data_IF_918104787810
#
_entry.id   IF_918104787810
#
_cell.length_a   1.000
_cell.length_b   1.000
_cell.length_c   1.000
_cell.angle_alpha   90.00
_cell.angle_beta   90.00
_cell.angle_gamma   90.00
#
_symmetry.space_group_name_H-M   'P 1'
#
loop_
_entity.id
_entity.type
_entity.pdbx_description
1 polymer ?
#
# COMPACT_ATOMS: atom_id res chain seq x y z
N UNK A 1 -0.51 -26.28 -12.21
CA UNK A 1 -0.40 -24.78 -12.61
C UNK A 1 -0.25 -24.12 -11.39
N UNK A 2 0.81 -22.98 -12.26
CA UNK A 2 1.34 -21.95 -11.06
C UNK A 2 0.17 -21.22 -10.44
N UNK A 3 -0.14 -21.26 -9.43
CA UNK A 3 -1.11 -20.47 -8.09
C UNK A 3 -0.94 -18.86 -8.77
N UNK A 4 -2.34 -18.22 -9.50
CA UNK A 4 -2.07 -16.79 -9.49
C UNK A 4 -2.89 -16.23 -8.21
N UNK A 5 -2.73 -15.06 -7.37
CA UNK A 5 -3.35 -14.56 -6.56
C UNK A 5 -3.47 -13.16 -7.29
N UNK A 6 -4.88 -12.39 -6.98
CA UNK A 6 -5.31 -11.12 -7.35
C UNK A 6 -5.53 -10.50 -5.68
N UNK A 7 -4.97 -9.25 -5.87
CA UNK A 7 -5.34 -8.77 -4.77
C UNK A 7 -5.72 -7.42 -5.07
N UNK A 8 -6.93 -7.23 -4.36
CA UNK A 8 -8.26 -5.71 -4.40
C UNK A 8 -7.88 -4.88 -3.11
N UNK A 9 -7.60 -4.17 -3.12
CA UNK A 9 -7.06 -2.46 -2.69
C UNK A 9 -8.03 -1.33 -2.59
N UNK A 10 -8.14 -0.77 -1.91
CA UNK A 10 -9.41 0.55 -1.71
C UNK A 10 -8.55 1.26 -1.00
N UNK A 11 -8.50 2.94 -1.87
CA UNK A 11 -7.82 3.74 -1.19
C UNK A 11 -8.93 5.16 -0.50
N UNK A 12 -8.85 5.98 0.74
CA UNK A 12 -9.79 6.74 0.70
C UNK A 12 -9.53 8.12 0.08
N UNK A 13 -8.07 8.26 -0.24
CA UNK A 13 -7.84 9.30 -1.20
C UNK A 13 -8.25 9.33 -2.64
N UNK A 14 -8.66 7.94 -3.06
CA UNK A 14 -9.05 7.49 -4.62
C UNK A 14 -10.37 6.73 -4.24
N UNK A 15 -11.22 7.31 -3.30
CA UNK A 15 -12.90 6.30 -3.48
C UNK A 15 -13.53 5.85 -4.58
N UNK A 16 -13.47 6.36 -5.41
CA UNK A 16 -13.90 5.67 -6.78
C UNK A 16 -13.53 4.78 -7.48
N UNK A 17 -12.16 4.21 -7.14
CA UNK A 17 -11.03 3.63 -7.77
C UNK A 17 -10.66 2.25 -7.13
N UNK A 18 -11.08 1.38 -7.90
CA UNK A 18 -10.08 -0.14 -7.01
C UNK A 18 -9.27 -0.66 -7.58
N UNK A 19 -8.27 -0.28 -7.04
CA UNK A 19 -6.96 -1.01 -7.81
C UNK A 19 -6.74 -2.49 -7.25
N UNK A 20 -6.54 -3.20 -8.12
CA UNK A 20 -5.87 -4.58 -8.44
C UNK A 20 -4.92 -5.14 -8.63
N UNK A 21 -4.26 -5.91 -8.25
CA UNK A 21 -2.36 -6.23 -8.33
C UNK A 21 -2.71 -7.62 -8.32
N UNK A 22 -2.29 -8.20 -10.02
CA UNK A 22 -2.25 -9.84 -10.52
C UNK A 22 -1.02 -10.32 -10.11
N UNK A 23 -1.16 -11.12 -9.56
CA UNK A 23 0.44 -11.77 -8.98
C UNK A 23 0.63 -13.23 -10.14
N UNK A 24 1.51 -13.18 -11.20
CA UNK A 24 1.27 -14.37 -11.71
C UNK A 24 2.93 -14.91 -11.65
N UNK A 25 3.99 -15.65 -10.57
CA UNK A 25 4.85 -15.97 -10.46
C UNK A 25 5.75 -14.54 -9.90
N UNK A 26 6.48 -14.77 -11.22
CA UNK A 26 7.26 -12.64 -10.88
C UNK A 26 6.88 -11.67 -11.36
N UNK A 27 5.78 -11.46 -12.31
CA UNK A 27 4.93 -10.86 -12.53
C UNK A 27 3.57 -10.28 -12.25
N UNK A 28 3.79 -9.02 -11.47
CA UNK A 28 2.66 -8.33 -10.78
C UNK A 28 2.02 -7.18 -11.65
N UNK A 29 1.28 -7.31 -12.22
CA UNK A 29 0.27 -6.54 -13.43
C UNK A 29 -0.64 -5.56 -12.61
N UNK A 30 -0.40 -4.69 -12.44
CA UNK A 30 -1.48 -3.28 -11.79
C UNK A 30 -2.67 -3.46 -12.59
N UNK A 31 -3.61 -3.42 -12.40
CA UNK A 31 -5.19 -2.84 -12.83
C UNK A 31 -5.69 -1.69 -12.00
N UNK A 32 -6.13 -0.63 -12.53
CA UNK A 32 -7.03 0.49 -12.21
C UNK A 32 -8.24 0.01 -12.85
N UNK A 33 -9.71 -0.21 -11.85
CA UNK A 33 -11.01 -0.16 -12.35
C UNK A 33 -11.83 1.08 -11.53
N UNK A 34 -13.14 0.52 -11.64
CA UNK A 34 -14.07 1.50 -11.06
C UNK A 34 -14.90 0.58 -9.50
N UNK A 35 -15.62 0.57 -9.23
CA UNK A 35 -16.54 -0.16 -8.20
C UNK A 35 -16.97 -1.05 -8.98
N UNK A 36 -17.79 -1.00 -9.99
CA UNK A 36 -18.19 -2.40 -10.71
C UNK A 36 -16.98 -3.77 -10.85
N UNK A 37 -15.67 -3.04 -10.46
CA UNK A 37 -14.71 -4.49 -10.58
C UNK A 37 -14.98 -5.01 -9.29
N UNK A 38 -15.91 -4.70 -8.18
CA UNK A 38 -15.91 -5.59 -6.69
C UNK A 38 -16.94 -6.70 -7.01
N UNK A 39 -18.04 -5.96 -7.87
CA UNK A 39 -19.06 -7.07 -7.91
C UNK A 39 -18.83 -8.12 -9.50
N UNK A 40 -17.61 -7.78 -10.14
CA UNK A 40 -17.09 -8.58 -11.32
C UNK A 40 -16.65 -9.96 -10.06
N UNK A 41 -16.03 -9.42 -9.19
CA UNK A 41 -14.72 -10.17 -8.27
C UNK A 41 -15.70 -11.44 -7.72
N UNK A 42 -16.63 -11.13 -7.04
CA UNK A 42 -18.22 -11.69 -6.38
C UNK A 42 -18.71 -12.30 -7.29
N UNK A 43 -18.78 -12.30 -8.54
CA UNK A 43 -19.06 -13.28 -10.10
C UNK A 43 -18.26 -14.42 -10.30
N UNK A 44 -16.82 -13.99 -10.10
CA UNK A 44 -15.89 -14.64 -11.00
C UNK A 44 -15.20 -15.76 -9.21
N UNK A 45 -15.85 -15.69 -8.64
CA UNK A 45 -15.74 -17.14 -7.53
C UNK A 45 -15.51 -18.75 -8.01
N UNK A 46 -15.90 -19.33 -8.99
CA UNK A 46 -15.59 -20.34 -9.61
C UNK A 46 -13.85 -20.55 -10.20
N UNK A 47 -13.39 -19.34 -10.56
CA UNK A 47 -11.68 -18.82 -10.84
C UNK A 47 -11.35 -18.74 -9.62
N UNK A 48 -11.79 -17.63 -8.87
CA UNK A 48 -11.10 -17.40 -7.83
C UNK A 48 -11.45 -17.60 -6.39
N UNK A 49 -10.64 -18.39 -5.49
CA UNK A 49 -11.26 -18.62 -4.15
C UNK A 49 -11.05 -17.61 -3.02
N UNK A 50 -11.59 -16.85 -3.04
CA UNK A 50 -11.44 -15.86 -1.58
C UNK A 50 -11.02 -16.54 -0.29
N UNK A 51 -9.64 -15.93 -0.08
CA UNK A 51 -9.32 -17.35 1.33
C UNK A 51 -9.86 -16.12 2.47
N UNK A 52 -10.60 -17.09 3.27
CA UNK A 52 -11.50 -16.52 4.60
C UNK A 52 -9.94 -15.97 5.32
N UNK A 53 -10.65 -14.56 6.25
CA UNK A 53 -9.63 -14.53 7.14
C UNK A 53 -8.11 -13.17 6.62
N UNK A 54 -8.21 -13.14 5.00
CA UNK A 54 -7.07 -12.07 4.88
C UNK A 54 -7.59 -10.86 4.84
N UNK A 55 -8.55 -10.71 5.09
CA UNK A 55 -8.89 -8.76 5.31
C UNK A 55 -7.75 -7.97 5.71
N UNK A 56 -6.79 -7.35 5.42
CA UNK A 56 -6.32 -6.48 6.01
C UNK A 56 -6.31 -5.03 5.83
N UNK A 57 -6.95 -4.02 6.95
CA UNK A 57 -7.19 -2.66 7.10
C UNK A 57 -6.16 -1.99 7.75
N UNK A 58 -6.03 -0.78 7.37
CA UNK A 58 -5.09 0.29 7.63
C UNK A 58 -5.86 1.69 7.88
N UNK A 59 -6.44 1.91 9.52
CA UNK A 59 -7.45 3.12 9.50
C UNK A 59 -7.08 3.99 10.40
N UNK A 60 -6.94 5.11 10.40
CA UNK A 60 -6.81 6.04 11.57
C UNK A 60 -6.57 7.59 10.79
N UNK A 61 -6.20 8.67 11.72
CA UNK A 61 -6.67 10.29 11.59
C UNK A 61 -5.04 10.54 10.09
N UNK A 62 -5.50 11.84 9.48
CA UNK A 62 -4.73 12.19 8.68
C UNK A 62 -4.43 13.48 9.37
N UNK A 63 -3.03 13.95 9.03
CA UNK A 63 -2.99 15.16 9.68
C UNK A 63 -2.27 16.00 8.25
N UNK A 64 -2.29 17.47 8.82
CA UNK A 64 -1.45 18.27 7.58
C UNK A 64 -0.51 19.68 8.49
N UNK A 65 0.62 19.13 7.63
CA UNK A 65 1.16 20.30 8.68
C UNK A 65 2.49 20.56 7.60
N UNK A 66 2.39 21.99 7.13
CA UNK A 66 3.23 22.59 6.05
C UNK A 66 2.72 22.13 4.85
N UNK A 67 3.55 21.55 3.71
CA UNK A 67 3.60 20.84 2.72
C UNK A 67 3.08 19.65 3.45
N UNK A 68 3.55 19.00 4.17
CA UNK A 68 3.32 17.45 4.56
C UNK A 68 2.10 16.96 4.29
N UNK A 69 1.34 16.01 4.68
CA UNK A 69 0.15 15.26 4.67
C UNK A 69 0.70 13.74 5.13
N UNK A 70 0.55 13.65 6.89
CA UNK A 70 0.60 12.32 7.53
C UNK A 70 -0.53 11.51 7.76
N UNK A 71 -0.30 10.59 7.88
CA UNK A 71 -1.52 9.48 8.06
C UNK A 71 -1.37 8.27 9.10
N UNK A 72 -1.50 8.42 10.51
CA UNK A 72 -1.42 6.86 10.75
C UNK A 72 -2.82 6.07 11.21
N UNK A 73 -1.97 4.93 10.45
CA UNK A 73 -3.14 3.83 10.23
C UNK A 73 -2.69 2.65 11.01
N UNK A 74 -3.25 2.30 12.26
CA UNK A 74 -3.72 1.05 12.75
C UNK A 74 -4.57 -0.27 11.90
N UNK A 75 -2.78 -0.82 11.70
CA UNK A 75 -3.36 -2.09 10.95
C UNK A 75 -3.91 -2.74 11.75
N UNK A 76 -4.60 -3.97 11.30
CA UNK A 76 -5.85 -5.09 11.33
C UNK A 76 -5.85 -6.36 10.79
N UNK A 77 -5.78 -7.44 11.18
CA UNK A 77 -6.20 -8.15 10.06
C UNK A 77 -7.00 -9.16 10.69
N UNK A 78 -7.73 -9.36 9.98
CA UNK A 78 -9.50 -10.12 10.28
C UNK A 78 -9.35 -9.33 12.13
N UNK A 79 -9.84 -8.18 11.97
CA UNK A 79 -10.14 -7.36 12.93
C UNK A 79 -8.96 -7.15 14.56
N UNK A 80 -7.97 -8.05 14.49
CA UNK A 80 -7.15 -8.16 15.32
C UNK A 80 -6.03 -6.94 14.63
N UNK A 81 -5.94 -6.18 15.60
CA UNK A 81 -4.59 -5.28 15.85
C UNK A 81 -3.14 -6.28 15.79
N UNK A 82 -2.33 -5.41 14.37
CA UNK A 82 -0.93 -6.02 14.19
C UNK A 82 0.15 -4.93 14.43
N UNK A 83 0.04 -3.50 14.20
CA UNK A 83 0.92 -2.61 14.31
C UNK A 83 0.51 -1.39 13.28
N UNK A 84 1.28 -0.53 14.10
CA UNK A 84 0.76 0.77 13.24
C UNK A 84 1.69 0.88 11.87
N UNK A 85 1.23 1.54 11.32
CA UNK A 85 1.45 2.19 9.44
C UNK A 85 1.28 3.93 9.76
N UNK A 86 2.83 4.32 9.48
CA UNK A 86 2.75 5.36 9.45
C UNK A 86 3.00 6.09 7.54
N UNK A 87 1.89 6.84 6.93
CA UNK A 87 2.05 7.47 5.65
C UNK A 87 2.12 8.94 5.63
N UNK A 88 3.91 9.39 5.03
CA UNK A 88 3.53 10.98 4.78
C UNK A 88 3.93 10.80 3.25
N UNK A 89 3.58 12.05 2.89
CA UNK A 89 3.26 12.44 1.22
C UNK A 89 3.55 13.91 1.80
N UNK A 90 4.78 14.52 0.62
CA UNK A 90 5.01 15.81 0.37
C UNK A 90 4.37 16.12 -0.80
N UNK A 91 3.78 16.96 -0.57
CA UNK A 91 2.71 17.58 -2.17
C UNK A 91 2.75 18.12 -3.00
N UNK A 92 3.64 19.37 -2.77
CA UNK A 92 4.69 20.18 -3.32
C UNK A 92 5.40 19.54 -4.62
N UNK A 93 5.97 18.31 -4.92
CA UNK A 93 6.31 17.41 -5.42
C UNK A 93 6.09 16.07 -5.86
N UNK A 94 5.97 15.61 -7.05
CA UNK A 94 5.24 14.27 -7.56
C UNK A 94 7.00 13.37 -8.07
N UNK A 95 7.84 13.78 -7.78
CA UNK A 95 9.03 13.35 -8.39
C UNK A 95 9.75 12.66 -7.06
N UNK A 96 9.79 10.99 -6.33
CA UNK A 96 10.75 10.83 -5.39
C UNK A 96 11.70 10.90 -5.35
N UNK A 97 12.82 10.73 -6.33
CA UNK A 97 14.06 11.31 -5.59
C UNK A 97 14.42 12.61 -5.86
N UNK A 98 13.81 13.87 -5.99
CA UNK A 98 13.31 14.98 -5.71
C UNK A 98 12.98 15.24 -4.19
N UNK A 99 12.25 13.80 -3.45
CA UNK A 99 11.72 14.62 -2.52
C UNK A 99 12.08 13.84 -1.25
N UNK A 100 12.95 12.72 -1.84
CA UNK A 100 13.29 11.98 -0.61
C UNK A 100 13.75 12.20 0.02
N UNK A 101 15.07 12.57 0.12
CA UNK A 101 15.85 13.22 1.25
C UNK A 101 14.72 13.94 2.29
N UNK A 102 13.95 15.01 1.81
CA UNK A 102 13.66 15.96 2.42
C UNK A 102 12.52 14.81 3.11
N UNK A 103 11.77 14.07 2.56
CA UNK A 103 10.59 13.13 3.30
C UNK A 103 11.33 12.32 4.48
N UNK A 104 12.87 12.03 4.21
CA UNK A 104 12.99 11.17 5.15
C UNK A 104 14.18 11.38 6.40
N UNK A 105 14.16 13.15 6.23
CA UNK A 105 14.67 14.39 7.31
C UNK A 105 13.23 14.19 8.20
N UNK A 106 11.89 14.54 7.55
CA UNK A 106 10.94 14.62 7.89
C UNK A 106 10.62 13.47 9.02
N UNK A 107 10.46 12.34 8.30
CA UNK A 107 10.40 11.26 9.52
C UNK A 107 11.24 10.65 10.05
N UNK A 108 12.43 11.04 10.35
CA UNK A 108 13.19 10.86 11.11
C UNK A 108 13.15 11.69 12.55
N UNK A 109 12.49 13.19 12.23
CA UNK A 109 12.53 13.89 13.05
C UNK A 109 11.85 13.52 14.42
N UNK A 110 10.82 12.49 13.89
CA UNK A 110 10.21 12.15 14.54
C UNK A 110 9.80 10.55 15.25
N UNK A 111 9.99 9.92 13.98
CA UNK A 111 10.55 8.56 14.30
C UNK A 111 12.22 7.59 14.54
N UNK A 112 12.71 8.85 14.83
CA UNK A 112 14.47 8.59 14.73
C UNK A 112 14.97 7.40 14.00
N UNK A 113 15.30 6.80 14.30
CA UNK A 113 16.54 5.79 13.86
C UNK A 113 15.80 4.34 13.21
N UNK A 114 14.51 4.63 13.78
CA UNK A 114 13.36 3.62 13.28
C UNK A 114 13.40 3.65 11.55
N UNK A 115 13.66 5.05 10.52
CA UNK A 115 13.46 5.08 9.58
C UNK A 115 14.31 4.74 8.91
N UNK A 116 14.43 3.83 7.59
CA UNK A 116 15.04 3.63 6.70
C UNK A 116 16.04 4.89 5.68
N UNK A 117 17.36 4.59 5.77
CA UNK A 117 18.28 5.79 4.84
C UNK A 117 18.04 5.34 3.30
N UNK A 118 17.37 3.93 3.34
CA UNK A 118 17.33 3.67 1.53
C UNK A 118 15.52 3.80 1.36
N UNK A 119 15.71 4.85 0.22
CA UNK A 119 14.11 4.52 -0.43
C UNK A 119 13.64 3.21 -0.17
N UNK A 120 12.10 2.86 -0.29
CA UNK A 120 11.31 1.73 -0.65
C UNK A 120 11.50 0.97 -1.89
N UNK A 121 11.72 -0.46 -1.59
CA UNK A 121 12.42 -1.22 -2.90
C UNK A 121 11.50 -0.72 -3.89
N UNK A 122 10.31 -0.81 -3.92
CA UNK A 122 9.44 -0.48 -5.08
C UNK A 122 9.78 0.68 -5.47
N UNK A 123 10.11 1.41 -5.09
CA UNK A 123 10.75 2.89 -5.17
C UNK A 123 12.40 3.20 -6.40
N UNK A 124 13.22 2.42 -5.81
CA UNK A 124 14.42 2.06 -5.83
C UNK A 124 15.11 2.39 -7.69
N UNK A 125 13.73 2.03 -8.37
CA UNK A 125 14.02 2.10 -9.76
C UNK A 125 13.10 2.73 -10.56
N UNK A 126 12.63 3.74 -9.86
CA UNK A 126 11.21 4.73 -10.07
C UNK A 126 11.72 5.66 -9.65
N UNK A 127 12.90 6.51 -8.85
CA UNK A 127 13.34 7.34 -7.79
C UNK A 127 12.70 8.95 -9.14
N UNK A 128 12.96 8.54 -10.39
CA UNK A 128 12.91 9.79 -11.45
C UNK A 128 11.76 9.87 -12.14
N UNK A 129 10.49 8.68 -12.04
CA UNK A 129 9.12 8.56 -12.76
C UNK A 129 8.35 9.63 -11.74
N UNK A 130 7.58 10.00 -12.31
CA UNK A 130 6.08 10.65 -11.76
C UNK A 130 5.29 9.55 -10.69
N UNK A 131 5.56 9.71 -9.67
CA UNK A 131 4.76 9.50 -8.30
C UNK A 131 3.31 9.34 -8.75
N UNK A 132 2.61 7.76 -8.98
CA UNK A 132 0.97 7.52 -8.99
C UNK A 132 0.68 7.12 -7.28
N UNK A 133 -0.96 7.10 -7.93
CA UNK A 133 -1.67 6.70 -6.70
C UNK A 133 -1.25 4.91 -6.40
N UNK A 134 -1.04 4.26 -7.62
CA UNK A 134 -0.49 2.81 -7.56
C UNK A 134 0.68 2.91 -6.85
N UNK A 135 1.51 3.30 -7.14
CA UNK A 135 2.73 3.07 -5.94
C UNK A 135 2.83 3.45 -4.82
N UNK A 136 1.29 4.28 -4.26
CA UNK A 136 0.97 4.18 -2.77
C UNK A 136 0.34 2.35 -2.47
N UNK A 137 -0.57 2.55 -3.53
CA UNK A 137 -1.44 0.95 -3.28
C UNK A 137 -0.06 -0.50 -3.36
N UNK A 138 0.82 -0.30 -4.07
CA UNK A 138 2.13 -1.12 -4.02
C UNK A 138 2.91 -1.31 -2.74
N UNK A 139 3.03 0.14 -2.22
CA UNK A 139 3.95 0.13 -0.61
C UNK A 139 2.63 -0.56 0.36
N UNK A 140 1.87 -0.27 0.37
CA UNK A 140 1.06 -1.04 1.04
C UNK A 140 0.84 -2.59 1.30
N UNK A 141 0.66 -2.77 -0.23
CA UNK A 141 0.67 -4.35 -0.17
C UNK A 141 1.72 -5.19 0.26
N UNK A 142 3.24 -4.46 0.13
CA UNK A 142 4.79 -4.82 0.89
C UNK A 142 4.32 -5.10 1.86
N UNK A 143 4.09 -3.80 2.69
CA UNK A 143 3.48 -4.38 4.46
C UNK A 143 3.06 -4.67 4.82
N UNK A 144 1.61 -5.10 3.97
CA UNK A 144 0.66 -5.95 4.76
C UNK A 144 1.20 -7.77 4.36
N UNK A 145 2.10 -7.49 3.11
CA UNK A 145 2.37 -8.80 3.35
C UNK A 145 3.53 -8.95 4.41
N UNK A 146 4.27 -8.09 4.58
CA UNK A 146 4.93 -8.38 5.80
C UNK A 146 4.82 -8.61 7.09
N UNK A 147 2.90 -7.94 8.04
CA UNK A 147 2.54 -8.04 8.75
C UNK A 147 1.46 -10.05 8.31
N UNK A 148 1.57 -10.18 7.35
CA UNK A 148 0.57 -11.47 7.63
C UNK A 148 2.04 -12.37 7.79
N UNK A 149 3.23 -12.65 7.05
CA UNK A 149 4.02 -13.56 7.35
C UNK A 149 4.70 -13.37 8.66
N UNK A 150 4.49 -12.10 9.74
CA UNK A 150 5.02 -12.19 11.10
C UNK A 150 3.90 -12.97 12.27
N UNK A 151 2.37 -12.89 11.52
CA UNK A 151 1.88 -13.68 12.26
C UNK A 151 1.82 -14.92 11.93
N UNK A 152 2.49 -15.31 11.01
CA UNK A 152 2.41 -16.73 11.05
C UNK A 152 1.04 -16.98 9.90
N UNK A 153 0.46 -16.79 9.32
CA UNK A 153 -0.62 -16.56 8.26
C UNK A 153 -0.38 -16.82 6.82
N UNK A 154 0.60 -17.87 6.94
CA UNK A 154 1.38 -18.55 5.44
C UNK A 154 0.82 -19.85 5.52
#
# INVERSE_FOLDING_TARGET
GVQRTVHVLHNSEQPASVFALLESGTKVVPLIADGLFDLLMLKMTNIYSSKKQTKIESKGPRFEIGDFCVKLGSVTISQNFKGVLVEVEYRPCVIPGAAWELLREFLQGFLGSAVSNQPPQYLQNRMNELYQPMDTIQQYLDHFGQYRKATGVI
#
